data_IF_073176159843
#
_entry.id   IF_073176159843
#
_cell.length_a   1.000
_cell.length_b   1.000
_cell.length_c   1.000
_cell.angle_alpha   90.00
_cell.angle_beta   90.00
_cell.angle_gamma   90.00
#
_symmetry.space_group_name_H-M   'P 1'
#
loop_
_entity.id
_entity.type
_entity.pdbx_description
1 polymer ?
#
# COMPACT_ATOMS: atom_id res chain seq x y z
N UNK A 1 17.96 2.72 -9.37
CA UNK A 1 16.73 1.02 -9.65
C UNK A 1 15.49 1.45 -9.10
N UNK A 2 14.72 0.18 -8.79
CA UNK A 2 13.39 0.39 -8.41
C UNK A 2 13.33 -0.05 -7.24
N UNK A 3 12.48 0.24 -5.94
CA UNK A 3 12.51 -0.46 -4.75
C UNK A 3 11.10 -0.45 -4.46
N UNK A 4 10.95 -1.86 -4.23
CA UNK A 4 9.06 -2.27 -3.26
C UNK A 4 9.13 -1.84 -2.10
N UNK A 5 8.34 -1.46 -1.53
CA UNK A 5 7.79 -1.46 -0.45
C UNK A 5 6.26 -1.99 0.17
N UNK A 6 6.11 -2.93 0.92
CA UNK A 6 4.42 -3.30 0.82
C UNK A 6 4.36 -3.05 2.51
N UNK A 7 3.57 -2.06 2.97
CA UNK A 7 3.16 -1.98 4.61
C UNK A 7 2.79 -3.44 4.91
N UNK A 8 2.10 -4.19 4.15
CA UNK A 8 1.82 -5.05 4.85
C UNK A 8 2.08 -6.29 4.52
N UNK A 9 3.46 -6.32 4.23
CA UNK A 9 4.54 -7.39 4.38
C UNK A 9 5.43 -6.97 5.31
N UNK A 10 5.67 -5.70 5.33
CA UNK A 10 6.52 -4.71 6.70
C UNK A 10 5.27 -5.39 8.06
N UNK A 11 4.76 -4.74 8.39
CA UNK A 11 3.50 -5.71 9.23
C UNK A 11 3.93 -7.88 9.25
N UNK A 12 3.44 -8.31 8.57
CA UNK A 12 3.27 -9.60 8.68
C UNK A 12 4.58 -10.06 8.79
N UNK A 13 5.45 -9.46 8.54
CA UNK A 13 7.41 -9.81 8.69
C UNK A 13 7.32 -9.79 10.36
N UNK A 14 6.75 -9.14 11.29
CA UNK A 14 7.00 -9.06 12.64
C UNK A 14 6.86 -10.31 13.22
N UNK A 15 7.20 -10.53 14.03
CA UNK A 15 7.14 -11.59 15.20
C UNK A 15 5.58 -11.03 16.02
N UNK A 16 4.84 -12.58 15.75
CA UNK A 16 3.57 -12.10 16.63
C UNK A 16 3.62 -11.93 17.72
N UNK A 17 4.59 -12.20 18.69
CA UNK A 17 5.28 -12.08 20.14
C UNK A 17 5.58 -10.68 20.49
N UNK A 18 5.87 -9.97 19.79
CA UNK A 18 6.33 -8.82 19.79
C UNK A 18 5.44 -7.95 20.06
N UNK A 19 5.26 -6.32 20.76
CA UNK A 19 4.30 -5.61 20.98
C UNK A 19 4.09 -5.26 19.49
N UNK A 20 4.82 -4.32 18.73
CA UNK A 20 4.33 -3.96 17.26
C UNK A 20 3.18 -5.25 16.39
N UNK A 21 3.78 -6.77 16.47
CA UNK A 21 3.08 -7.60 15.95
C UNK A 21 1.65 -8.40 16.96
N UNK A 22 1.84 -7.82 18.05
CA UNK A 22 -0.17 -8.41 18.56
C UNK A 22 -0.81 -6.85 18.07
N UNK A 23 -0.28 -6.09 18.36
CA UNK A 23 -0.41 -4.71 17.75
C UNK A 23 -1.43 -5.15 16.61
N UNK A 24 -0.26 -5.68 15.37
CA UNK A 24 -1.00 -5.83 14.29
C UNK A 24 -2.11 -6.73 14.03
N UNK A 25 -2.14 -7.61 14.62
CA UNK A 25 -2.73 -9.19 15.15
C UNK A 25 -4.17 -8.45 15.62
N UNK A 26 -4.14 -7.70 16.63
CA UNK A 26 -5.54 -7.22 16.99
C UNK A 26 -6.33 -6.50 15.96
N UNK A 27 -5.37 -5.23 15.43
CA UNK A 27 -6.47 -4.64 13.89
C UNK A 27 -6.60 -5.62 13.02
N UNK A 28 -5.26 -6.07 12.09
CA UNK A 28 -5.71 -6.75 11.36
C UNK A 28 -6.57 -7.87 11.16
N UNK A 29 -7.19 -8.70 12.24
CA UNK A 29 -8.26 -9.65 12.82
C UNK A 29 -9.47 -9.37 12.65
N UNK A 30 -9.54 -7.67 13.10
CA UNK A 30 -10.53 -6.86 13.01
C UNK A 30 -11.50 -6.42 11.59
N UNK A 31 -9.85 -6.56 10.63
CA UNK A 31 -10.14 -5.88 9.44
C UNK A 31 -10.03 -4.02 9.18
N UNK A 32 -9.43 -3.55 10.38
CA UNK A 32 -9.10 -2.11 10.90
C UNK A 32 -7.70 -1.90 10.23
N UNK A 33 -7.06 -0.69 10.24
CA UNK A 33 -6.13 0.18 9.94
C UNK A 33 -5.24 0.04 11.08
N UNK A 34 -3.93 0.01 11.64
CA UNK A 34 -3.13 -0.06 12.62
C UNK A 34 -2.96 1.47 12.22
N UNK A 35 -2.82 1.98 13.81
CA UNK A 35 -2.73 3.32 14.26
C UNK A 35 -1.38 4.15 13.71
N UNK A 36 -2.24 5.12 13.10
CA UNK A 36 -0.96 6.06 11.99
C UNK A 36 0.60 5.87 12.37
N UNK A 37 0.22 6.52 13.72
CA UNK A 37 1.72 6.76 13.99
C UNK A 37 2.60 5.10 14.34
N UNK A 38 2.32 4.32 14.60
CA UNK A 38 2.49 3.03 14.73
C UNK A 38 3.03 2.47 13.39
N UNK A 39 2.53 2.76 12.62
CA UNK A 39 2.62 2.59 10.83
C UNK A 39 3.75 3.56 10.70
N UNK A 40 3.63 4.78 10.65
CA UNK A 40 4.48 5.58 9.80
C UNK A 40 6.26 5.39 11.09
N UNK A 41 6.03 4.89 12.38
CA UNK A 41 7.62 4.33 13.26
C UNK A 41 7.89 3.27 12.47
N UNK A 42 6.91 2.20 11.86
CA UNK A 42 7.83 1.08 11.34
C UNK A 42 8.58 1.42 10.27
N UNK A 43 7.21 1.90 9.44
CA UNK A 43 7.76 2.27 7.99
C UNK A 43 9.47 3.01 7.61
N UNK A 44 9.47 4.23 9.18
CA UNK A 44 10.61 5.01 9.19
C UNK A 44 11.90 4.16 9.87
N UNK A 45 11.60 3.30 10.55
CA UNK A 45 12.69 1.85 10.96
C UNK A 45 13.09 0.93 9.68
N UNK A 46 12.15 0.48 9.04
CA UNK A 46 12.29 -0.35 8.06
C UNK A 46 13.45 0.81 6.73
N UNK A 47 12.87 1.34 6.58
CA UNK A 47 13.63 2.58 5.28
C UNK A 47 14.73 2.54 6.05
N UNK A 48 15.22 3.26 7.25
CA UNK A 48 16.95 3.20 7.96
C UNK A 48 17.22 2.38 7.69
N UNK A 49 16.50 1.13 8.02
CA UNK A 49 17.27 -0.69 8.02
C UNK A 49 17.97 -0.69 6.40
N UNK A 50 17.01 -0.10 5.35
CA UNK A 50 17.02 -0.66 3.88
C UNK A 50 18.29 0.20 3.14
N UNK A 51 18.40 1.66 3.76
CA UNK A 51 19.92 2.38 3.74
C UNK A 51 21.15 1.99 3.92
N UNK A 52 20.37 1.58 5.27
CA UNK A 52 22.45 1.31 5.73
C UNK A 52 22.35 0.07 5.63
N UNK A 53 21.96 -1.15 4.57
CA UNK A 53 21.92 -2.55 4.37
C UNK A 53 22.62 -1.93 2.98
N UNK A 54 22.16 -1.10 2.13
CA UNK A 54 22.88 -0.81 0.81
C UNK A 54 21.69 -0.78 -0.01
N UNK A 55 20.27 -1.67 0.46
CA UNK A 55 19.16 -2.51 -0.25
C UNK A 55 18.52 -1.05 -1.02
N UNK A 56 19.01 0.41 -0.34
CA UNK A 56 17.70 1.22 -0.83
C UNK A 56 18.62 2.45 -1.05
N UNK A 57 18.89 3.13 -2.31
CA UNK A 57 19.71 4.53 -2.04
C UNK A 57 19.00 5.63 -2.12
N UNK A 58 18.84 6.67 -1.49
CA UNK A 58 17.83 7.72 -1.82
C UNK A 58 18.25 8.46 -3.26
N UNK A 59 19.34 8.59 -3.38
CA UNK A 59 19.67 9.27 -4.80
C UNK A 59 19.89 9.07 -6.42
N UNK A 60 19.48 7.74 -5.84
CA UNK A 60 19.56 6.54 -7.35
C UNK A 60 18.37 5.94 -7.29
N UNK A 61 17.31 5.93 -6.52
CA UNK A 61 16.53 4.09 -6.22
C UNK A 61 15.08 5.16 -6.08
N UNK A 62 14.11 4.89 -6.98
CA UNK A 62 12.76 5.30 -6.97
C UNK A 62 12.29 4.46 -5.99
N UNK A 63 11.07 4.73 -5.10
CA UNK A 63 10.46 3.92 -4.07
C UNK A 63 9.19 3.54 -4.69
N UNK A 64 8.92 2.23 -4.74
CA UNK A 64 7.58 1.87 -5.00
C UNK A 64 6.77 1.58 -3.32
N UNK A 65 6.20 2.33 -3.20
CA UNK A 65 4.77 2.00 -1.86
C UNK A 65 4.16 1.57 -2.13
N UNK A 66 3.60 0.62 -1.44
CA UNK A 66 2.22 -0.45 -1.09
C UNK A 66 1.27 -0.29 0.19
N UNK A 67 0.75 -0.07 0.02
CA UNK A 67 -0.08 0.41 1.32
C UNK A 67 -0.20 1.37 2.24
N UNK A 68 0.38 1.97 1.73
CA UNK A 68 0.88 3.17 2.64
C UNK A 68 1.25 4.65 1.47
N UNK A 69 0.66 5.70 2.31
CA UNK A 69 -0.27 5.98 3.14
C UNK A 69 -1.90 5.29 2.78
N UNK A 70 -2.61 5.01 3.88
CA UNK A 70 -3.73 4.96 3.95
C UNK A 70 -5.03 5.72 4.78
N UNK A 71 -4.11 6.45 5.24
CA UNK A 71 -5.00 7.66 5.87
C UNK A 71 -4.39 9.22 5.39
N UNK A 72 -5.58 9.88 5.61
CA UNK A 72 -4.42 11.55 5.23
C UNK A 72 -3.47 12.09 6.11
N UNK A 73 -3.79 11.55 7.54
CA UNK A 73 -2.63 11.60 8.66
C UNK A 73 -1.54 10.72 8.31
N UNK A 74 -1.23 10.03 7.51
CA UNK A 74 -0.38 9.00 7.16
C UNK A 74 0.15 10.18 6.27
N UNK A 75 -0.62 10.37 5.16
CA UNK A 75 0.34 11.14 4.03
C UNK A 75 1.07 12.74 4.33
N UNK A 76 0.21 13.24 5.76
CA UNK A 76 0.98 14.68 5.76
C UNK A 76 2.25 14.06 6.94
N UNK A 77 1.91 13.36 7.27
CA UNK A 77 3.46 12.66 8.25
C UNK A 77 4.41 12.03 7.36
N UNK A 78 4.32 11.37 5.82
CA UNK A 78 5.47 11.11 5.31
C UNK A 78 5.82 12.11 4.29
N UNK A 79 5.19 13.46 4.48
CA UNK A 79 5.53 14.52 3.27
C UNK A 79 6.91 14.98 3.61
N UNK A 80 7.31 15.10 5.25
CA UNK A 80 8.33 15.39 5.56
C UNK A 80 9.83 14.37 5.49
N UNK A 81 9.16 13.39 4.34
CA UNK A 81 10.40 12.26 4.59
C UNK A 81 10.29 11.84 2.74
N UNK A 82 9.69 12.24 2.36
CA UNK A 82 9.27 11.52 0.49
C UNK A 82 8.67 12.87 -0.33
N UNK A 83 9.28 12.79 -1.25
CA UNK A 83 8.64 13.57 -2.21
C UNK A 83 7.44 12.54 -3.33
N UNK A 84 6.55 12.32 -3.22
CA UNK A 84 5.22 11.41 -3.75
C UNK A 84 5.62 12.11 -5.68
N UNK A 85 6.15 11.17 -6.23
CA UNK A 85 6.01 11.96 -7.93
C UNK A 85 4.91 11.66 -8.59
N UNK A 86 4.14 10.13 -8.04
CA UNK A 86 3.01 9.63 -8.89
C UNK A 86 2.27 9.02 -7.91
N UNK A 87 1.10 8.71 -7.55
CA UNK A 87 -0.13 8.04 -7.18
C UNK A 87 -0.95 7.49 -8.08
N UNK A 88 -0.85 5.91 -8.60
CA UNK A 88 -1.36 5.03 -8.96
C UNK A 88 -2.82 4.18 -7.98
N UNK A 89 -3.56 5.13 -8.99
CA UNK A 89 -5.04 4.71 -8.38
C UNK A 89 -5.75 3.35 -9.09
N UNK A 90 -5.51 2.43 -8.37
CA UNK A 90 -5.78 1.47 -8.87
C UNK A 90 -7.36 0.78 -8.08
N UNK A 91 -8.38 1.35 -9.33
CA UNK A 91 -9.91 1.26 -9.73
C UNK A 91 -10.50 -0.10 -10.21
N UNK A 92 -10.97 -0.87 -8.96
CA UNK A 92 -12.04 -2.30 -9.64
C UNK A 92 -13.13 -1.75 -8.79
N UNK A 93 -14.29 -2.47 -9.35
CA UNK A 93 -15.18 -2.68 -9.03
C UNK A 93 -15.51 -3.83 -7.74
N UNK A 94 -16.44 -3.43 -7.25
CA UNK A 94 -16.08 -4.01 -5.51
C UNK A 94 -16.50 -5.78 -5.57
N UNK A 95 -17.10 -6.30 -7.06
CA UNK A 95 -17.66 -7.39 -6.95
C UNK A 95 -16.41 -8.51 -7.46
N UNK A 96 -15.50 -7.93 -8.74
CA UNK A 96 -13.86 -8.09 -8.84
C UNK A 96 -12.79 -8.12 -7.88
N UNK A 97 -13.60 -7.29 -7.11
CA UNK A 97 -12.31 -7.31 -6.15
C UNK A 97 -12.42 -7.97 -4.30
N UNK A 98 -14.17 -8.45 -4.77
CA UNK A 98 -13.98 -9.41 -3.81
C UNK A 98 -13.48 -10.55 -4.03
N UNK A 99 -14.01 -11.04 -5.26
CA UNK A 99 -13.32 -12.26 -6.05
C UNK A 99 -11.61 -12.44 -6.13
N UNK A 100 -10.72 -11.25 -6.08
CA UNK A 100 -9.33 -11.26 -5.89
C UNK A 100 -8.91 -11.52 -4.90
N UNK A 101 -9.82 -11.18 -3.34
CA UNK A 101 -9.19 -11.40 -2.74
C UNK A 101 -9.41 -12.80 -1.73
N UNK A 102 -10.49 -13.11 -2.28
CA UNK A 102 -10.85 -14.58 -2.16
C UNK A 102 -9.40 -15.68 -3.07
N UNK A 103 -9.53 -15.40 -3.99
CA UNK A 103 -8.66 -16.11 -4.52
C UNK A 103 -7.09 -15.86 -3.60
N UNK A 104 -7.02 -14.71 -3.48
CA UNK A 104 -5.31 -14.47 -3.13
C UNK A 104 -5.24 -15.30 -1.53
N UNK A 105 -6.66 -15.06 -0.25
CA UNK A 105 -6.84 -15.48 0.54
C UNK A 105 -6.17 -17.23 0.60
N UNK A 106 -6.77 -17.91 -0.80
CA UNK A 106 -6.64 -19.13 -0.63
C UNK A 106 -5.25 -19.88 -1.46
N UNK A 107 -4.68 -18.92 -1.88
CA UNK A 107 -2.98 -18.85 -3.10
C UNK A 107 -2.48 -18.25 -1.67
N UNK A 108 -2.39 -17.32 -0.79
CA UNK A 108 -1.54 -17.06 -0.17
C UNK A 108 -1.86 -17.45 1.36
N UNK A 109 -2.26 -18.23 1.65
CA UNK A 109 -2.95 -18.90 3.01
C UNK A 109 -3.17 -17.31 3.78
N UNK A 110 -3.69 -16.42 3.73
CA UNK A 110 -4.35 -14.86 4.02
C UNK A 110 -5.85 -15.10 4.47
N UNK A 111 -5.22 -15.91 5.90
CA UNK A 111 -6.61 -16.17 7.21
C UNK A 111 -7.73 -14.84 7.38
N UNK A 112 -7.06 -13.59 7.27
CA UNK A 112 -7.81 -12.31 7.26
C UNK A 112 -8.28 -12.06 6.03
N UNK A 113 -8.39 -12.55 4.75
CA UNK A 113 -8.98 -12.18 3.53
C UNK A 113 -10.14 -13.38 3.50
N UNK A 114 -10.27 -14.62 4.46
CA UNK A 114 -10.95 -15.60 4.12
C UNK A 114 -12.31 -15.34 4.90
N UNK A 115 -12.54 -14.20 5.62
CA UNK A 115 -13.90 -14.21 6.35
C UNK A 115 -14.55 -13.10 5.87
N UNK A 116 -15.49 -13.19 5.19
CA UNK A 116 -16.27 -12.55 4.72
C UNK A 116 -17.09 -11.01 5.33
N UNK A 117 -16.41 -10.88 6.95
CA UNK A 117 -17.05 -9.67 7.27
C UNK A 117 -15.73 -8.73 7.46
N UNK A 118 -14.56 -9.42 7.65
CA UNK A 118 -13.19 -8.56 7.59
C UNK A 118 -13.41 -7.83 6.35
N UNK A 119 -13.54 -8.91 5.16
CA UNK A 119 -13.44 -8.37 4.04
C UNK A 119 -14.44 -6.97 3.48
N UNK A 120 -15.43 -6.64 4.30
CA UNK A 120 -16.97 -5.64 4.26
C UNK A 120 -16.10 -4.89 5.06
N UNK A 121 -15.46 -5.07 6.48
CA UNK A 121 -15.12 -4.23 7.35
C UNK A 121 -13.68 -3.42 6.47
N UNK A 122 -13.33 -3.96 5.94
CA UNK A 122 -11.86 -3.18 5.13
C UNK A 122 -12.02 -2.37 4.07
N UNK A 123 -13.45 -2.91 3.31
CA UNK A 123 -14.23 -1.60 2.44
C UNK A 123 -14.74 -0.49 2.86
N UNK A 124 -15.49 -0.63 3.84
CA UNK A 124 -15.74 0.41 5.09
C UNK A 124 -14.70 1.50 5.22
N UNK A 125 -13.44 0.72 5.56
CA UNK A 125 -11.83 1.62 6.34
C UNK A 125 -11.57 2.15 5.19
N UNK A 126 -11.50 1.67 3.79
CA UNK A 126 -10.86 2.28 2.23
C UNK A 126 -11.51 3.13 2.03
N UNK A 127 -12.93 3.53 2.44
CA UNK A 127 -14.08 4.01 1.90
C UNK A 127 -13.67 5.25 2.52
N UNK A 128 -13.55 5.43 3.65
CA UNK A 128 -13.37 6.46 5.12
C UNK A 128 -12.44 6.87 5.14
N UNK A 129 -11.22 5.70 5.24
CA UNK A 129 -9.66 6.32 5.50
C UNK A 129 -8.86 6.20 4.59
N UNK A 130 -8.78 5.73 3.11
CA UNK A 130 -7.55 5.55 2.31
C UNK A 130 -8.60 6.50 1.09
N UNK A 131 -9.84 6.44 0.61
CA UNK A 131 -10.28 6.67 -0.18
C UNK A 131 -10.21 8.62 -0.79
N UNK A 132 -10.28 9.03 0.57
CA UNK A 132 -9.76 10.78 0.88
C UNK A 132 -8.67 11.12 0.59
N UNK A 133 -7.47 10.18 0.71
CA UNK A 133 -5.76 10.21 0.57
C UNK A 133 -5.89 10.87 -0.78
N UNK A 134 -7.14 10.71 -2.18
CA UNK A 134 -7.04 11.49 -3.23
C UNK A 134 -6.55 12.50 -3.59
N UNK A 135 -7.92 13.07 -2.31
CA UNK A 135 -7.71 14.47 -2.21
C UNK A 135 -6.42 15.45 -1.56
N UNK A 136 -5.32 14.16 -0.99
CA UNK A 136 -4.46 15.09 -0.20
C UNK A 136 -3.38 15.91 -0.91
N UNK A 137 -3.59 15.10 -2.51
CA UNK A 137 -2.45 14.55 -3.48
C UNK A 137 -3.07 15.87 -4.89
N UNK A 138 -2.15 16.48 -5.43
CA UNK A 138 -2.63 17.23 -6.44
C UNK A 138 -3.05 16.35 -7.61
N UNK A 139 -3.99 16.57 -8.54
CA UNK A 139 -4.59 16.15 -9.28
C UNK A 139 -3.75 15.80 -10.44
N UNK A 140 -2.35 16.31 -10.81
CA UNK A 140 -1.49 15.79 -11.44
C UNK A 140 -0.42 15.12 -11.23
N UNK A 141 -0.78 14.88 -10.41
CA UNK A 141 0.11 13.50 -9.71
C UNK A 141 -0.50 11.91 -9.43
N UNK A 142 -1.97 12.27 -9.91
CA UNK A 142 -3.03 10.69 -9.86
C UNK A 142 -3.02 10.35 -11.14
N UNK A 143 -2.94 9.04 -11.38
CA UNK A 143 -2.99 8.50 -12.50
C UNK A 143 -4.05 7.19 -11.67
N UNK A 144 -5.05 6.91 -12.36
CA UNK A 144 -6.44 5.90 -12.31
C UNK A 144 -5.99 4.87 -13.42
N UNK A 145 -5.67 3.58 -13.05
CA UNK A 145 -5.56 2.69 -13.59
C UNK A 145 -6.61 1.39 -13.26
N UNK A 146 -7.19 1.04 -14.40
CA UNK A 146 -8.20 0.19 -15.04
C UNK A 146 -7.92 -1.35 -13.77
N UNK A 147 -8.15 -1.37 -12.99
CA UNK A 147 -7.79 -2.94 -11.85
C UNK A 147 -8.93 -4.04 -12.29
N UNK A 148 -9.44 -3.52 -12.93
CA UNK A 148 -10.96 -4.41 -12.95
C UNK A 148 -10.54 -5.52 -14.23
N UNK A 149 -9.18 -4.98 -15.04
CA UNK A 149 -9.06 -5.54 -16.41
C UNK A 149 -7.75 -6.83 -15.86
N UNK A 150 -7.50 -7.56 -17.24
CA UNK A 150 -6.57 -8.86 -16.82
C UNK A 150 -4.92 -8.08 -16.36
N UNK A 151 -4.49 -9.22 -15.29
CA UNK A 151 -3.33 -8.70 -14.64
C UNK A 151 -2.34 -8.06 -15.85
N UNK A 152 -2.09 -8.67 -16.63
CA UNK A 152 -1.08 -8.07 -17.53
C UNK A 152 -1.49 -7.15 -18.49
N UNK A 153 -3.37 -6.90 -18.69
CA UNK A 153 -3.18 -5.33 -19.25
C UNK A 153 -3.50 -4.50 -17.74
N UNK A 154 -3.60 -4.82 -17.04
CA UNK A 154 -2.90 -3.76 -15.38
C UNK A 154 -1.45 -3.30 -15.79
N UNK A 155 -0.59 -4.35 -15.68
CA UNK A 155 0.80 -4.18 -15.85
C UNK A 155 1.05 -3.45 -17.09
N UNK A 156 0.34 -3.44 -18.34
CA UNK A 156 0.60 -2.89 -19.63
C UNK A 156 0.31 -0.98 -19.43
N UNK A 157 -0.73 -0.95 -18.67
CA UNK A 157 -1.65 0.83 -18.39
C UNK A 157 -0.12 1.25 -17.45
N UNK A 158 0.44 0.51 -16.40
CA UNK A 158 1.18 1.08 -15.01
C UNK A 158 2.08 0.90 -15.88
N UNK A 159 2.86 0.46 -16.73
CA UNK A 159 4.21 0.91 -17.45
C UNK A 159 3.69 1.57 -18.54
N UNK A 160 3.06 2.23 -19.20
CA UNK A 160 2.57 3.01 -20.34
C UNK A 160 2.60 4.58 -19.65
N UNK A 161 1.95 4.58 -17.93
CA UNK A 161 2.37 5.66 -16.87
C UNK A 161 3.51 6.35 -16.78
N UNK A 162 4.35 5.08 -16.30
CA UNK A 162 5.71 4.97 -15.71
C UNK A 162 6.76 5.83 -16.64
N UNK A 163 6.20 4.69 -18.27
CA UNK A 163 7.72 5.41 -18.81
C UNK A 163 7.56 7.09 -19.47
N UNK A 164 6.06 7.66 -19.28
CA UNK A 164 6.10 8.74 -19.67
C UNK A 164 6.53 10.23 -18.81
N UNK A 165 6.46 8.93 -17.30
CA UNK A 165 7.36 9.97 -16.06
C UNK A 165 8.45 9.65 -15.71
N UNK A 166 8.67 8.80 -15.85
CA UNK A 166 10.50 8.29 -15.34
C UNK A 166 11.17 8.78 -16.66
N UNK A 167 10.71 8.38 -17.74
CA UNK A 167 11.95 8.24 -19.22
C UNK A 167 11.13 9.78 -19.80
N UNK A 168 10.82 11.12 -19.74
CA UNK A 168 10.04 12.04 -20.39
C UNK A 168 11.32 12.08 -22.06
N UNK A 169 10.74 11.68 -23.02
CA UNK A 169 11.42 12.11 -24.08
C UNK A 169 11.70 13.47 -24.47
#
# INVERSE_FOLDING_TARGET
>A
GFVHLSSGDMFRNLDPQSELGSVFLEYSTKGELVPDDLTIRLWRHHMAQMANSGQFSIEKDVLFLDGIPRSREQAERLADNIDVLLLLHLKADQEAMVERIHGRALQENRLDDANPDIVRRRFQEYTAETAPVLDYYPASKIRTIDAGAAPLEVLRQIIEVLQVMLFPE
#
